data_IF_733585398960
#
_entry.id   IF_733585398960
#
_cell.length_a   1.000
_cell.length_b   1.000
_cell.length_c   1.000
_cell.angle_alpha   90.00
_cell.angle_beta   90.00
_cell.angle_gamma   90.00
#
_symmetry.space_group_name_H-M   'P 1'
#
loop_
_entity.id
_entity.type
_entity.pdbx_description
1 polymer ?
#
# COMPACT_ATOMS: atom_id res chain seq x y z
N UNK A 1 -0.93 1.15 15.56
CA UNK A 1 -1.10 0.53 13.94
C UNK A 1 -1.61 1.62 13.30
N UNK A 2 -3.05 1.75 13.17
CA UNK A 2 -3.60 3.05 12.12
C UNK A 2 -2.38 4.19 11.85
N UNK A 3 -1.76 4.58 12.52
CA UNK A 3 -0.45 6.01 11.92
C UNK A 3 0.19 4.97 10.77
N UNK A 4 0.63 3.54 11.13
CA UNK A 4 1.36 3.19 10.00
C UNK A 4 0.87 3.24 8.63
N UNK A 5 -0.31 2.16 9.10
CA UNK A 5 -1.50 2.06 7.92
C UNK A 5 -1.56 3.30 6.77
N UNK A 6 -1.94 4.75 7.39
CA UNK A 6 -1.92 5.87 7.04
C UNK A 6 -0.67 6.55 6.48
N UNK A 7 0.64 6.32 7.12
CA UNK A 7 1.83 6.44 6.27
C UNK A 7 1.82 5.57 4.71
N UNK A 8 1.85 4.53 5.05
CA UNK A 8 1.87 3.66 3.60
C UNK A 8 0.82 3.91 2.69
N UNK A 9 -0.38 4.45 2.88
CA UNK A 9 -1.37 5.07 2.05
C UNK A 9 -0.71 6.38 1.42
N UNK A 10 -0.41 7.22 2.28
CA UNK A 10 0.08 8.93 1.69
C UNK A 10 1.44 8.16 0.80
N UNK A 11 2.54 7.43 0.89
CA UNK A 11 3.67 7.08 0.20
C UNK A 11 3.31 6.19 -1.58
N UNK A 12 2.12 5.00 -1.38
CA UNK A 12 1.62 4.88 -2.27
C UNK A 12 0.98 5.62 -3.11
N UNK A 13 0.24 7.18 -2.60
CA UNK A 13 -0.80 8.04 -3.15
C UNK A 13 0.37 8.90 -4.00
N UNK A 14 1.47 8.94 -3.03
CA UNK A 14 3.04 9.70 -4.09
C UNK A 14 3.25 9.18 -5.02
N UNK A 15 3.28 7.80 -4.88
CA UNK A 15 4.13 7.52 -6.06
C UNK A 15 3.02 7.34 -7.35
N UNK A 16 3.89 7.36 -8.45
CA UNK A 16 2.77 6.85 -9.50
C UNK A 16 2.62 5.64 -10.14
N UNK A 17 3.44 4.41 -9.30
CA UNK A 17 3.38 3.11 -9.44
C UNK A 17 2.14 2.82 -8.21
N UNK A 18 1.58 3.52 -7.67
CA UNK A 18 0.45 3.55 -6.49
C UNK A 18 -0.90 4.05 -7.01
N UNK A 19 -0.98 4.69 -7.54
CA UNK A 19 -2.23 5.54 -8.22
C UNK A 19 -3.65 4.59 -8.75
N UNK A 20 -3.06 3.59 -9.54
CA UNK A 20 -4.27 2.50 -9.53
C UNK A 20 -4.06 1.01 -8.98
N UNK A 21 -2.75 0.99 -7.75
CA UNK A 21 -3.02 -0.40 -7.55
C UNK A 21 -4.15 -0.89 -6.27
N UNK A 22 -4.29 -1.93 -6.98
CA UNK A 22 -5.45 -2.50 -5.59
C UNK A 22 -5.14 -2.88 -4.51
N UNK A 23 -3.71 -3.23 -3.91
CA UNK A 23 -3.37 -2.43 -2.98
C UNK A 23 -3.66 -1.48 -2.14
N UNK A 24 -3.57 -0.26 -2.50
CA UNK A 24 -3.88 1.03 -2.42
C UNK A 24 -4.93 1.21 -1.87
N UNK A 25 -6.44 0.81 -2.99
CA UNK A 25 -7.74 0.83 -2.91
C UNK A 25 -8.33 0.02 -1.37
N UNK A 26 -7.75 -1.27 -1.06
CA UNK A 26 -7.95 -1.95 0.13
C UNK A 26 -7.56 -1.46 1.29
N UNK A 27 -6.31 -1.10 1.51
CA UNK A 27 -5.63 -0.45 3.01
C UNK A 27 -6.97 0.89 2.90
N UNK A 28 -7.09 1.79 1.71
CA UNK A 28 -7.89 2.74 1.63
C UNK A 28 -9.35 2.37 2.45
N UNK A 29 -10.06 0.87 2.23
CA UNK A 29 -11.02 0.53 2.47
C UNK A 29 -11.13 -0.10 3.75
N UNK A 30 -9.63 0.01 4.73
CA UNK A 30 -9.89 -0.12 5.96
C UNK A 30 -9.48 -1.83 5.99
N UNK A 31 -9.70 -2.51 4.73
CA UNK A 31 -9.59 -4.19 4.87
C UNK A 31 -7.79 -4.39 4.80
N UNK A 32 -7.65 -5.60 5.95
CA UNK A 32 -6.44 -6.24 6.34
C UNK A 32 -5.93 -6.94 4.81
N UNK A 33 -4.80 -6.58 4.40
CA UNK A 33 -4.01 -7.43 3.50
C UNK A 33 -4.01 -8.98 3.62
N UNK A 34 -4.45 -9.59 2.62
CA UNK A 34 -3.58 -11.04 2.77
C UNK A 34 -2.28 -11.54 2.32
N UNK A 35 -1.50 -12.83 3.08
CA UNK A 35 -0.28 -12.44 2.68
C UNK A 35 0.52 -12.36 1.37
N UNK A 36 -0.33 -12.60 0.81
CA UNK A 36 0.21 -12.45 -0.94
C UNK A 36 0.36 -11.30 -0.91
N UNK A 37 -1.11 -10.40 -0.84
CA UNK A 37 -1.29 -8.87 -0.94
C UNK A 37 0.07 -8.02 -0.06
N UNK A 38 0.64 -8.80 0.78
CA UNK A 38 1.44 -8.40 2.18
C UNK A 38 2.97 -8.47 1.09
N UNK A 39 3.35 -9.21 0.25
CA UNK A 39 4.39 -9.39 -0.32
C UNK A 39 4.49 -8.44 -2.12
N UNK A 40 2.86 -8.23 -2.02
CA UNK A 40 3.24 -7.33 -3.37
C UNK A 40 3.18 -5.68 -2.88
N UNK A 41 2.71 -5.86 -1.27
CA UNK A 41 2.94 -4.22 -0.94
C UNK A 41 4.57 -4.09 -0.90
N UNK A 42 5.35 -4.85 -0.55
CA UNK A 42 6.92 -4.98 -0.13
C UNK A 42 7.23 -4.98 -1.47
N UNK A 43 7.04 -5.39 -2.00
CA UNK A 43 7.87 -5.52 -3.67
C UNK A 43 7.57 -4.08 -4.47
N UNK A 44 6.19 -3.58 -4.30
CA UNK A 44 5.98 -2.29 -4.27
C UNK A 44 6.81 -0.73 -3.77
N UNK A 45 6.75 -1.21 -2.18
CA UNK A 45 7.59 -0.26 -1.12
C UNK A 45 9.06 -0.46 -2.21
N UNK A 46 9.50 -1.41 -1.77
CA UNK A 46 10.90 -1.63 -2.54
C UNK A 46 10.84 -0.96 -4.26
N UNK A 47 10.18 -0.74 -4.91
CA UNK A 47 9.97 -0.19 -6.01
C UNK A 47 9.95 1.54 -5.88
N UNK A 48 10.11 1.94 -4.62
CA UNK A 48 9.48 3.57 -4.47
C UNK A 48 10.43 4.00 -3.75
N UNK A 49 11.96 2.94 -3.19
CA UNK A 49 12.25 3.39 -2.11
C UNK A 49 13.85 3.34 -2.49
#
# INVERSE_FOLDING_TARGET
MEFYKKLIIKLLEKSSVGENNKILIKLKSGSDLTQKEMLELEELMDSIV
#
